data_IF_479803026764
#
_entry.id   IF_479803026764
#
_cell.length_a   1.000
_cell.length_b   1.000
_cell.length_c   1.000
_cell.angle_alpha   90.00
_cell.angle_beta   90.00
_cell.angle_gamma   90.00
#
_symmetry.space_group_name_H-M   'P 1'
#
loop_
_entity.id
_entity.type
_entity.pdbx_description
1 polymer ?
#
# COMPACT_ATOMS: atom_id res chain seq x y z
N UNK A 1 2.33 -30.30 -10.64
CA UNK A 1 2.38 -28.85 -10.67
C UNK A 1 3.30 -28.60 -9.46
N UNK A 2 4.06 -28.12 -9.92
CA UNK A 2 4.85 -27.29 -8.52
C UNK A 2 4.27 -25.87 -7.95
N UNK A 3 3.61 -25.74 -7.31
CA UNK A 3 3.07 -24.56 -6.78
C UNK A 3 4.17 -23.58 -6.56
N UNK A 4 4.68 -22.81 -7.31
CA UNK A 4 5.49 -21.45 -6.63
C UNK A 4 5.38 -20.86 -5.65
N UNK A 5 6.08 -21.08 -4.25
CA UNK A 5 5.75 -20.15 -3.27
C UNK A 5 6.31 -19.02 -3.54
N UNK A 6 6.66 -18.12 -3.07
CA UNK A 6 6.66 -16.77 -2.88
C UNK A 6 7.21 -15.87 -1.28
N UNK A 7 7.73 -16.14 -0.53
CA UNK A 7 8.16 -15.45 0.83
C UNK A 7 7.44 -13.97 1.31
N UNK A 8 7.94 -13.24 0.27
CA UNK A 8 7.36 -11.85 0.67
C UNK A 8 5.62 -11.35 0.19
N UNK A 9 5.58 -12.29 -0.70
CA UNK A 9 3.64 -12.60 -0.91
C UNK A 9 3.26 -13.61 0.14
N UNK A 10 3.81 -14.39 0.63
CA UNK A 10 3.55 -14.99 2.31
C UNK A 10 3.30 -14.24 3.27
N UNK A 11 4.26 -13.36 3.81
CA UNK A 11 4.36 -12.23 5.13
C UNK A 11 3.45 -11.49 4.48
N UNK A 12 3.22 -10.98 3.42
CA UNK A 12 2.43 -9.93 3.14
C UNK A 12 0.73 -10.50 3.73
N UNK A 13 0.65 -11.34 2.89
CA UNK A 13 -0.70 -11.90 3.38
C UNK A 13 -0.79 -12.39 4.72
N UNK A 14 0.21 -12.91 5.55
CA UNK A 14 0.28 -13.13 7.01
C UNK A 14 0.05 -11.90 7.88
N UNK A 15 0.51 -10.76 7.62
CA UNK A 15 0.50 -9.27 8.10
C UNK A 15 -0.84 -9.02 7.93
N UNK A 16 -1.28 -8.81 7.05
CA UNK A 16 -2.94 -8.73 6.43
C UNK A 16 -3.87 -9.69 7.13
N UNK A 17 -3.53 -10.45 7.83
CA UNK A 17 -4.40 -11.83 8.33
C UNK A 17 -5.10 -12.39 6.98
N UNK A 18 -4.72 -12.53 5.94
CA UNK A 18 -5.26 -13.24 4.59
C UNK A 18 -5.18 -14.54 4.79
N UNK A 19 -6.54 -15.45 4.48
CA UNK A 19 -6.09 -16.53 4.18
C UNK A 19 -6.66 -16.49 2.71
N UNK A 20 -5.51 -17.37 1.48
CA UNK A 20 -5.95 -17.36 0.03
C UNK A 20 -6.87 -18.82 0.52
N UNK A 21 -8.19 -18.78 -0.49
CA UNK A 21 -8.70 -19.97 -1.46
C UNK A 21 -7.82 -20.90 -1.89
N UNK A 22 -8.19 -22.17 -2.04
CA UNK A 22 -7.41 -23.13 -3.04
C UNK A 22 -7.35 -22.85 -4.32
N UNK A 23 -6.08 -22.63 -5.35
CA UNK A 23 -6.25 -22.02 -6.38
C UNK A 23 -5.90 -21.00 -6.83
N UNK A 24 -6.26 -20.04 -5.93
CA UNK A 24 -5.87 -18.43 -5.77
C UNK A 24 -4.70 -18.10 -5.97
N UNK A 25 -3.98 -18.60 -5.50
CA UNK A 25 -2.50 -18.44 -5.00
C UNK A 25 -1.66 -17.97 -6.46
N UNK A 26 -1.88 -18.71 -7.50
CA UNK A 26 -1.01 -18.22 -8.63
C UNK A 26 -1.31 -16.77 -9.21
N UNK A 27 -2.96 -17.09 -9.28
CA UNK A 27 -3.36 -15.13 -9.78
C UNK A 27 -2.46 -14.44 -8.91
N UNK A 28 -2.86 -14.73 -7.59
CA UNK A 28 -2.43 -13.28 -6.79
C UNK A 28 -0.67 -13.05 -6.68
N UNK A 29 -0.27 -14.18 -7.06
CA UNK A 29 0.74 -14.04 -7.36
C UNK A 29 1.63 -13.52 -8.58
N UNK A 30 0.98 -13.99 -9.60
CA UNK A 30 1.24 -12.89 -11.14
C UNK A 30 1.12 -11.43 -10.71
N UNK A 31 -0.58 -10.87 -10.29
CA UNK A 31 -0.84 -9.62 -9.81
C UNK A 31 0.19 -8.71 -8.86
N UNK A 32 0.65 -9.72 -7.96
CA UNK A 32 1.45 -9.11 -7.02
C UNK A 32 2.98 -8.35 -7.52
N UNK A 33 3.40 -9.54 -8.94
CA UNK A 33 4.87 -9.42 -9.38
C UNK A 33 4.21 -8.71 -10.13
N UNK A 34 3.07 -8.04 -11.01
CA UNK A 34 3.04 -6.53 -11.86
C UNK A 34 2.96 -5.48 -11.41
N UNK A 35 2.01 -5.23 -9.99
CA UNK A 35 2.30 -4.46 -9.34
C UNK A 35 3.88 -4.08 -8.33
N UNK A 36 4.71 -4.73 -8.33
CA UNK A 36 6.09 -4.82 -7.89
C UNK A 36 6.49 -3.61 -9.15
N UNK A 37 6.78 -4.13 -10.59
CA UNK A 37 6.95 -3.31 -11.32
C UNK A 37 6.62 -2.55 -11.68
N UNK A 38 5.76 -2.06 -11.35
CA UNK A 38 4.88 -0.54 -11.32
C UNK A 38 5.64 0.31 -10.40
N UNK A 39 5.81 -0.33 -8.98
CA UNK A 39 6.93 0.65 -7.97
C UNK A 39 7.87 1.52 -8.81
N UNK A 40 8.82 0.81 -9.23
CA UNK A 40 9.59 2.49 -9.83
C UNK A 40 9.12 3.31 -10.70
N UNK A 41 7.87 3.24 -11.26
CA UNK A 41 7.55 4.53 -12.18
C UNK A 41 6.85 5.24 -11.27
N UNK A 42 6.04 4.88 -9.73
CA UNK A 42 5.49 5.43 -8.56
C UNK A 42 5.93 6.10 -7.88
N UNK A 43 7.77 5.59 -7.50
CA UNK A 43 8.86 5.98 -6.66
C UNK A 43 9.55 7.51 -7.47
N UNK A 44 8.48 7.99 -8.46
CA UNK A 44 9.53 9.34 -8.89
C UNK A 44 10.33 10.07 -7.48
N UNK A 45 10.93 10.54 -8.42
CA UNK A 45 12.25 11.14 -7.03
C UNK A 45 11.47 12.65 -6.27
N UNK A 46 11.48 11.95 -5.13
CA UNK A 46 10.48 12.15 -3.50
C UNK A 46 11.99 13.11 -3.19
N UNK A 47 11.57 14.39 -3.26
CA UNK A 47 12.66 15.12 -2.04
C UNK A 47 12.09 15.02 -0.49
N UNK A 48 12.71 15.56 0.58
CA UNK A 48 12.20 15.89 1.60
C UNK A 48 10.82 17.18 1.25
N UNK A 49 10.94 17.91 0.80
CA UNK A 49 10.32 18.59 0.98
C UNK A 49 8.76 18.12 -0.09
N UNK A 50 8.92 17.00 -0.76
CA UNK A 50 7.32 16.41 -0.85
C UNK A 50 6.78 15.96 -0.36
N UNK A 51 5.69 16.88 0.29
CA UNK A 51 4.65 16.47 1.54
C UNK A 51 3.61 15.44 0.61
N UNK A 52 3.12 14.76 1.71
CA UNK A 52 2.16 13.42 1.18
C UNK A 52 0.78 13.99 0.98
N UNK A 53 0.20 13.93 0.01
CA UNK A 53 -1.24 13.77 -0.29
C UNK A 53 -2.13 13.44 0.82
N UNK A 54 -3.01 14.69 1.68
CA UNK A 54 -3.76 14.45 2.61
C UNK A 54 -3.13 14.70 3.79
N UNK A 55 -2.54 15.98 4.37
CA UNK A 55 -1.59 16.43 5.38
C UNK A 55 -3.05 16.91 6.28
N UNK A 56 -2.91 16.27 7.26
CA UNK A 56 -3.30 16.95 8.30
C UNK A 56 -3.42 17.99 8.81
N UNK A 57 -4.41 19.03 8.83
CA UNK A 57 -4.03 20.88 9.00
C UNK A 57 -5.11 21.01 9.93
N UNK A 58 -4.20 21.84 11.04
CA UNK A 58 -5.23 22.39 12.57
C UNK A 58 -5.92 23.42 11.91
N UNK A 59 -7.32 23.22 11.47
CA UNK A 59 -8.29 23.97 11.25
C UNK A 59 -8.79 25.03 12.61
N UNK A 60 -8.09 26.03 12.86
CA UNK A 60 -8.18 26.71 14.08
C UNK A 60 -10.01 27.54 13.96
N UNK A 61 -10.55 26.72 14.41
CA UNK A 61 -12.05 27.62 13.87
C UNK A 61 -11.51 29.09 15.47
N UNK A 62 -11.14 29.70 15.42
CA UNK A 62 -11.11 30.38 16.92
C UNK A 62 -12.05 31.54 16.17
N UNK A 63 -13.51 31.00 16.49
CA UNK A 63 -14.64 32.24 16.79
C UNK A 63 -14.73 32.85 17.89
N UNK A 64 -14.35 34.12 17.53
CA UNK A 64 -14.27 34.96 18.80
C UNK A 64 -15.90 35.55 18.49
N UNK A 65 -16.54 35.25 19.78
CA UNK A 65 -18.32 35.34 20.10
C UNK A 65 -18.20 36.85 21.06
N UNK A 66 -17.80 37.54 19.97
CA UNK A 66 -17.88 39.16 20.60
C UNK A 66 -19.19 39.54 21.00
N UNK A 67 -19.41 39.32 22.53
CA UNK A 67 -21.07 39.36 22.82
C UNK A 67 -21.42 40.36 22.67
#
# INVERSE_FOLDING_TARGET
MTTEADPELDMALSRAGITLPPGRYAGVLATHRDLQKMMPILRQPRTAAAEPAGVYVLDTITREQTP
#
